data_IF_615152184011
#
_entry.id   IF_615152184011
#
_cell.length_a   1.000
_cell.length_b   1.000
_cell.length_c   1.000
_cell.angle_alpha   90.00
_cell.angle_beta   90.00
_cell.angle_gamma   90.00
#
_symmetry.space_group_name_H-M   'P 1'
#
loop_
_entity.id
_entity.type
_entity.pdbx_description
1 polymer ?
#
# COMPACT_ATOMS: atom_id res chain seq x y z
N UNK A 1 -6.16 -13.99 -36.81
CA UNK A 1 -7.06 -13.33 -35.47
C UNK A 1 -7.28 -14.18 -34.62
N UNK A 2 -6.99 -13.85 -33.36
CA UNK A 2 -6.41 -14.54 -32.08
C UNK A 2 -7.90 -14.87 -31.68
N UNK A 3 -8.31 -15.82 -31.75
CA UNK A 3 -9.33 -17.05 -31.28
C UNK A 3 -9.26 -16.99 -29.67
N UNK A 4 -10.60 -17.54 -29.41
CA UNK A 4 -11.02 -18.18 -27.74
C UNK A 4 -9.56 -19.49 -27.30
N UNK A 5 -8.96 -20.05 -28.40
CA UNK A 5 -8.39 -21.27 -28.45
C UNK A 5 -7.11 -19.82 -27.42
N UNK A 6 -6.66 -18.99 -28.03
CA UNK A 6 -5.69 -18.40 -27.07
C UNK A 6 -5.56 -18.40 -25.88
N UNK A 7 -6.73 -18.47 -25.47
CA UNK A 7 -7.40 -18.22 -23.87
C UNK A 7 -6.60 -19.01 -22.95
N UNK A 8 -6.69 -20.56 -23.41
CA UNK A 8 -5.82 -21.83 -22.78
C UNK A 8 -4.45 -21.60 -22.67
N UNK A 9 -3.70 -20.59 -22.94
CA UNK A 9 -2.67 -20.50 -22.92
C UNK A 9 -2.45 -20.18 -21.71
N UNK A 10 -1.65 -20.63 -20.72
CA UNK A 10 -1.51 -20.19 -19.19
C UNK A 10 -0.11 -19.30 -19.48
N UNK A 11 -1.09 -18.26 -19.62
CA UNK A 11 0.00 -16.85 -19.21
C UNK A 11 1.31 -16.92 -18.17
N UNK A 12 2.17 -16.96 -18.64
CA UNK A 12 3.74 -17.01 -17.28
C UNK A 12 3.34 -15.50 -16.61
N UNK A 13 2.44 -16.14 -15.87
CA UNK A 13 1.93 -15.50 -14.35
C UNK A 13 3.28 -15.65 -13.74
N UNK A 14 4.11 -14.55 -13.51
CA UNK A 14 5.11 -14.53 -12.33
C UNK A 14 4.27 -15.60 -11.29
N UNK A 15 5.06 -17.09 -10.80
CA UNK A 15 4.53 -18.01 -10.15
C UNK A 15 5.02 -17.77 -8.63
N UNK A 16 5.25 -16.71 -8.32
CA UNK A 16 5.84 -16.35 -6.58
C UNK A 16 4.21 -16.65 -6.17
N UNK A 17 4.18 -17.10 -5.01
CA UNK A 17 2.51 -17.20 -4.98
C UNK A 17 2.26 -16.00 -4.30
N UNK A 18 1.43 -15.51 -4.72
CA UNK A 18 0.31 -14.34 -3.89
C UNK A 18 1.32 -13.96 -2.76
N UNK A 19 0.53 -14.68 -1.72
CA UNK A 19 1.11 -15.19 -0.29
C UNK A 19 3.13 -14.47 -0.23
N UNK A 20 3.67 -15.53 -0.80
CA UNK A 20 5.06 -14.55 -1.30
C UNK A 20 4.91 -14.02 -1.53
N UNK A 21 4.97 -13.44 -2.42
CA UNK A 21 5.08 -11.70 -2.80
C UNK A 21 4.88 -11.07 -1.61
N UNK A 22 3.24 -11.28 -1.16
CA UNK A 22 2.88 -9.79 -0.14
C UNK A 22 3.49 -10.03 1.24
N UNK A 23 3.90 -11.34 1.65
CA UNK A 23 4.96 -11.33 2.75
C UNK A 23 6.51 -11.04 2.67
N UNK A 24 7.30 -11.05 1.44
CA UNK A 24 8.31 -10.56 1.53
C UNK A 24 8.14 -9.06 1.19
N UNK A 25 6.90 -8.43 1.03
CA UNK A 25 6.84 -6.76 0.71
C UNK A 25 6.22 -6.19 2.42
N UNK A 26 5.61 -7.39 3.05
CA UNK A 26 5.58 -7.02 4.25
C UNK A 26 6.86 -6.72 5.41
N UNK A 27 7.85 -7.98 5.35
CA UNK A 27 9.21 -8.36 5.44
C UNK A 27 10.00 -6.85 4.93
N UNK A 28 10.02 -6.55 4.09
CA UNK A 28 10.87 -5.23 3.77
C UNK A 28 10.08 -3.42 4.08
N UNK A 29 8.75 -4.12 4.34
CA UNK A 29 8.27 -2.73 5.48
C UNK A 29 8.75 -2.81 6.48
N UNK A 30 9.05 -4.23 7.38
CA UNK A 30 8.78 -4.11 9.03
C UNK A 30 10.95 -3.80 8.55
N UNK A 31 11.81 -3.98 7.52
CA UNK A 31 13.08 -3.80 7.52
C UNK A 31 13.54 -2.23 7.98
N UNK A 32 12.33 -2.10 6.71
CA UNK A 32 12.20 -0.41 6.68
C UNK A 32 12.16 0.65 7.52
N UNK A 33 11.15 0.59 8.91
CA UNK A 33 10.28 0.93 9.01
C UNK A 33 10.21 0.74 10.58
N UNK A 34 10.75 -0.29 10.89
CA UNK A 34 11.00 -0.97 12.22
C UNK A 34 11.77 -0.54 13.58
N UNK A 35 13.23 -0.03 12.61
CA UNK A 35 13.88 0.59 13.63
C UNK A 35 13.55 1.98 13.91
N UNK A 36 14.61 2.66 14.95
CA UNK A 36 14.02 3.65 15.40
C UNK A 36 14.05 4.94 14.36
N UNK A 37 14.66 5.40 13.46
CA UNK A 37 14.43 6.26 12.56
C UNK A 37 13.80 6.24 11.38
N UNK A 38 13.12 4.79 10.69
CA UNK A 38 11.70 4.52 10.19
C UNK A 38 10.41 4.94 11.38
N UNK A 39 10.50 4.87 12.28
CA UNK A 39 9.69 4.87 13.63
C UNK A 39 9.30 6.68 13.26
N UNK A 40 10.09 7.34 13.36
CA UNK A 40 10.36 8.70 13.44
C UNK A 40 10.15 9.41 11.79
N UNK A 41 10.25 8.56 10.15
CA UNK A 41 9.64 8.78 9.36
C UNK A 41 8.39 8.52 8.96
N UNK A 42 7.67 7.42 9.69
CA UNK A 42 6.19 6.92 9.25
C UNK A 42 5.89 7.92 10.64
N UNK A 43 5.64 8.28 11.55
CA UNK A 43 5.48 9.44 12.24
C UNK A 43 5.06 10.44 11.31
N UNK A 44 6.68 11.36 10.89
CA UNK A 44 6.14 12.49 10.21
C UNK A 44 5.22 12.35 8.73
N UNK A 45 5.09 10.68 8.20
CA UNK A 45 4.14 10.83 6.87
C UNK A 45 2.78 10.70 7.99
N UNK A 46 2.72 10.48 9.05
CA UNK A 46 1.34 10.20 9.52
C UNK A 46 0.72 12.07 9.69
N UNK A 47 1.24 12.58 10.19
CA UNK A 47 1.04 14.11 10.53
C UNK A 47 1.06 14.82 9.39
N UNK A 48 2.09 14.81 8.29
CA UNK A 48 2.21 15.04 6.80
C UNK A 48 0.91 14.67 6.04
N UNK A 49 0.46 13.70 5.96
CA UNK A 49 -0.45 12.85 5.26
C UNK A 49 -1.88 12.80 5.95
N UNK A 50 -2.43 11.78 6.87
CA UNK A 50 -3.39 11.42 7.54
C UNK A 50 -3.60 12.12 8.43
N UNK A 51 -3.31 12.72 9.20
CA UNK A 51 -3.85 13.74 10.02
C UNK A 51 -3.90 15.04 9.62
N UNK A 52 -4.21 15.57 8.47
CA UNK A 52 -4.36 16.41 7.38
C UNK A 52 -6.14 16.56 7.20
N UNK A 53 -6.80 17.54 7.18
CA UNK A 53 -8.17 17.57 6.70
C UNK A 53 -8.27 16.89 5.38
N UNK A 54 -8.90 15.82 5.11
CA UNK A 54 -9.49 14.97 4.08
C UNK A 54 -10.28 16.46 2.97
N UNK A 55 -11.65 16.53 3.96
CA UNK A 55 -12.37 17.65 2.98
C UNK A 55 -12.90 18.57 3.72
N UNK A 56 -12.70 19.73 3.15
CA UNK A 56 -13.26 21.62 3.62
C UNK A 56 -14.81 21.71 3.24
N UNK A 57 -15.64 22.12 4.32
CA UNK A 57 -17.02 22.86 3.84
C UNK A 57 -16.70 23.57 2.65
N UNK A 58 -17.04 23.14 1.46
CA UNK A 58 -17.73 24.20 -0.08
C UNK A 58 -16.25 23.85 -0.81
N UNK A 59 -15.23 23.02 -0.73
CA UNK A 59 -14.47 22.47 -1.56
C UNK A 59 -15.26 21.48 -2.48
N UNK A 60 -14.48 21.25 -3.43
CA UNK A 60 -15.17 19.83 -4.41
C UNK A 60 -14.68 18.99 -4.34
N UNK A 61 -15.34 17.65 -4.83
CA UNK A 61 -15.18 16.10 -4.18
C UNK A 61 -14.12 15.78 -4.54
N UNK A 62 -13.58 16.42 -5.75
CA UNK A 62 -12.13 15.88 -6.43
C UNK A 62 -10.90 15.94 -5.34
N UNK A 63 -11.04 16.60 -4.55
CA UNK A 63 -10.09 17.33 -3.54
C UNK A 63 -10.29 16.03 -2.45
N UNK A 64 -11.20 15.50 -1.74
CA UNK A 64 -11.33 14.65 -1.24
C UNK A 64 -10.91 13.24 -1.75
N UNK A 65 -11.11 12.79 -2.83
CA UNK A 65 -10.53 11.64 -3.72
C UNK A 65 -9.32 11.62 -3.48
N UNK A 66 -8.66 12.45 -3.90
CA UNK A 66 -7.44 13.22 -4.03
C UNK A 66 -6.46 12.53 -2.55
N UNK A 67 -6.89 13.33 -1.84
CA UNK A 67 -6.70 13.17 -0.41
C UNK A 67 -6.55 11.57 0.29
N UNK A 68 -7.44 10.89 -0.16
CA UNK A 68 -8.22 9.72 0.32
C UNK A 68 -6.98 8.75 -0.10
N UNK A 69 -6.75 9.08 -1.33
CA UNK A 69 -5.49 8.44 -2.01
C UNK A 69 -4.21 8.39 -1.86
N UNK A 70 -4.03 9.67 -0.85
CA UNK A 70 -2.54 9.65 -0.30
C UNK A 70 -2.52 8.99 0.63
N UNK A 71 -4.11 9.22 1.50
CA UNK A 71 -3.79 8.52 3.09
C UNK A 71 -3.61 6.65 3.10
N UNK A 72 -4.60 6.10 1.38
CA UNK A 72 -4.88 4.98 1.46
C UNK A 72 -3.26 4.49 1.40
N UNK A 73 -2.08 4.61 0.96
CA UNK A 73 -0.89 4.71 0.94
C UNK A 73 -0.58 4.44 2.68
N UNK A 74 -0.23 5.65 3.25
CA UNK A 74 0.33 5.16 4.68
C UNK A 74 -0.07 4.65 5.29
N UNK A 75 -1.55 4.47 5.17
CA UNK A 75 -2.46 3.65 6.17
C UNK A 75 -2.17 2.00 5.64
N UNK A 76 -1.82 1.83 4.10
CA UNK A 76 -0.99 0.09 3.86
C UNK A 76 0.10 -0.01 4.55
N UNK A 77 1.05 0.86 4.48
CA UNK A 77 2.33 0.68 5.08
C UNK A 77 2.42 0.28 6.90
N UNK A 78 1.39 1.09 7.39
CA UNK A 78 0.91 0.41 8.61
C UNK A 78 0.34 -0.80 8.95
N UNK A 79 -0.90 -1.17 7.43
CA UNK A 79 -1.36 -2.92 7.62
C UNK A 79 -0.11 -3.78 7.65
N UNK A 80 0.90 -2.98 6.71
CA UNK A 80 1.76 -4.13 6.50
C UNK A 80 3.05 -4.38 7.40
N UNK A 81 3.34 -3.34 8.30
CA UNK A 81 4.06 -3.24 9.44
C UNK A 81 3.32 -4.14 10.52
N UNK A 82 1.40 -4.54 10.74
CA UNK A 82 1.40 -5.25 11.76
C UNK A 82 1.16 -6.70 11.41
N UNK A 83 0.60 -6.69 9.79
CA UNK A 83 0.75 -8.36 9.41
C UNK A 83 2.81 -8.84 9.47
N UNK A 84 3.18 -7.97 9.16
CA UNK A 84 4.84 -7.99 9.13
C UNK A 84 4.98 -8.81 10.89
N UNK A 85 4.87 -8.29 11.74
CA UNK A 85 4.77 -8.56 13.50
C UNK A 85 4.38 -9.99 13.61
N UNK A 86 3.33 -10.64 12.75
CA UNK A 86 2.41 -11.82 12.75
C UNK A 86 2.88 -12.82 12.13
N UNK A 87 4.14 -12.92 11.22
CA UNK A 87 4.53 -13.43 10.29
C UNK A 87 5.76 -14.42 10.77
#
# INVERSE_FOLDING_TARGET
>A
MAGWDDLDQPLPLDIRDVKQARDDLDRLTLRVFGDDDGKKLLEWLRQAVLEQPVALPGSDSSYAYYREGQNSIVRDIEARLIRARKL
#
